data_IF_316388269590
#
_entry.id   IF_316388269590
#
_cell.length_a   1.000
_cell.length_b   1.000
_cell.length_c   1.000
_cell.angle_alpha   90.00
_cell.angle_beta   90.00
_cell.angle_gamma   90.00
#
_symmetry.space_group_name_H-M   'P 1'
#
loop_
_entity.id
_entity.type
_entity.pdbx_description
1 polymer ?
#
# COMPACT_ATOMS: atom_id res chain seq x y z
N UNK A 1 74.21 -24.75 4.16
CA UNK A 1 73.76 -23.93 5.13
C UNK A 1 72.87 -23.02 4.34
N UNK A 2 71.63 -22.75 4.98
CA UNK A 2 70.41 -21.91 4.74
C UNK A 2 70.17 -21.70 3.16
N UNK A 3 69.37 -21.95 2.52
CA UNK A 3 67.50 -22.53 3.31
C UNK A 3 66.77 -20.56 3.78
N UNK A 4 66.48 -19.77 2.62
CA UNK A 4 65.57 -19.04 2.90
C UNK A 4 64.85 -18.77 1.52
N UNK A 5 62.99 -20.06 1.40
CA UNK A 5 62.23 -19.50 0.13
C UNK A 5 61.36 -18.25 0.99
N UNK A 6 61.37 -17.04 0.75
CA UNK A 6 60.08 -16.50 0.81
C UNK A 6 58.95 -16.15 0.40
N UNK A 7 57.99 -17.31 1.18
CA UNK A 7 56.41 -17.18 0.63
C UNK A 7 55.94 -15.68 1.05
N UNK A 8 55.70 -14.82 -0.44
CA UNK A 8 54.52 -14.07 -0.01
C UNK A 8 53.19 -14.46 -0.46
N UNK A 9 52.54 -14.64 0.36
CA UNK A 9 50.86 -14.84 0.49
C UNK A 9 50.52 -13.28 0.61
N UNK A 10 49.72 -13.76 -0.99
CA UNK A 10 48.66 -12.75 -1.21
C UNK A 10 47.59 -12.78 -0.62
N UNK A 11 47.34 -12.24 0.77
CA UNK A 11 46.00 -11.81 1.01
C UNK A 11 45.32 -11.47 0.02
N UNK A 12 44.38 -11.98 -0.93
CA UNK A 12 43.17 -11.32 -1.46
C UNK A 12 42.23 -11.19 -0.88
N UNK A 13 42.38 -9.92 -0.13
CA UNK A 13 40.67 -9.37 0.46
C UNK A 13 39.61 -10.28 -0.35
N UNK A 14 38.94 -10.61 0.76
CA UNK A 14 38.12 -11.04 0.31
C UNK A 14 36.68 -9.86 0.30
N UNK A 15 36.33 -9.42 -1.08
CA UNK A 15 35.18 -8.19 -1.08
C UNK A 15 33.83 -9.13 -1.06
N UNK A 16 33.63 -8.75 0.49
CA UNK A 16 31.70 -9.20 0.69
C UNK A 16 31.08 -8.71 -0.38
N UNK A 17 30.86 -8.89 -1.30
CA UNK A 17 29.92 -8.27 -2.67
C UNK A 17 28.35 -8.60 -1.55
N UNK A 18 28.19 -7.96 -0.70
CA UNK A 18 26.67 -7.54 -0.02
C UNK A 18 25.82 -6.75 -1.36
N UNK A 19 25.91 -8.34 -2.12
CA UNK A 19 25.01 -7.73 -3.25
C UNK A 19 23.35 -8.07 -2.55
N UNK A 20 22.58 -6.76 -2.28
CA UNK A 20 21.39 -6.80 -2.09
C UNK A 20 20.43 -7.25 -3.42
N UNK A 21 20.13 -8.61 -2.80
CA UNK A 21 19.53 -9.21 -4.29
C UNK A 21 17.73 -8.31 -3.96
N UNK A 22 17.72 -7.32 -5.03
CA UNK A 22 16.12 -6.90 -5.05
C UNK A 22 14.92 -7.59 -5.82
N UNK A 23 14.43 -8.08 -4.61
CA UNK A 23 13.79 -9.15 -4.79
C UNK A 23 12.41 -8.61 -5.68
N UNK A 24 12.49 -8.78 -7.02
CA UNK A 24 11.10 -8.26 -8.17
C UNK A 24 10.05 -9.17 -7.62
N UNK A 25 8.99 -8.67 -7.06
CA UNK A 25 7.96 -9.19 -7.36
C UNK A 25 7.42 -9.30 -8.74
N UNK A 26 6.99 -9.99 -9.41
CA UNK A 26 6.19 -10.46 -10.84
C UNK A 26 4.71 -10.03 -10.91
N UNK A 27 4.50 -8.79 -10.00
CA UNK A 27 3.15 -8.31 -9.91
C UNK A 27 2.98 -6.91 -10.18
N UNK A 28 1.87 -6.78 -11.00
CA UNK A 28 1.51 -5.09 -11.56
C UNK A 28 0.91 -5.11 -10.19
N UNK A 29 0.61 -5.33 -9.17
CA UNK A 29 -0.50 -4.58 -7.95
C UNK A 29 0.15 -3.20 -7.50
N UNK A 30 -1.08 -2.34 -7.74
CA UNK A 30 -0.63 -0.71 -7.09
C UNK A 30 -0.50 -0.46 -5.94
N UNK A 31 -1.12 -1.50 -4.45
CA UNK A 31 -0.71 -1.65 -3.64
C UNK A 31 0.15 -2.07 -3.07
N UNK A 32 1.63 -2.43 -3.87
CA UNK A 32 3.11 -2.68 -3.29
C UNK A 32 3.65 -1.78 -2.76
N UNK A 33 4.76 -1.69 -1.75
CA UNK A 33 5.20 -0.65 -0.98
C UNK A 33 7.02 -1.50 -1.03
N UNK A 34 7.78 -0.17 -1.52
CA UNK A 34 9.38 -0.16 -1.43
C UNK A 34 9.71 -0.99 -0.37
N UNK A 35 10.55 -1.63 -0.41
CA UNK A 35 11.12 -2.45 0.73
C UNK A 35 10.55 -3.08 1.29
N UNK A 36 9.55 -3.36 1.21
CA UNK A 36 8.62 -4.56 1.96
C UNK A 36 8.27 -5.90 1.31
N UNK A 37 9.40 -6.77 1.21
CA UNK A 37 9.07 -8.10 0.84
C UNK A 37 8.07 -8.60 1.19
N UNK A 38 8.05 -9.10 2.43
CA UNK A 38 6.97 -9.75 2.86
C UNK A 38 5.50 -9.10 2.72
N UNK A 39 5.21 -7.53 2.94
CA UNK A 39 4.31 -7.47 2.46
C UNK A 39 3.81 -8.05 1.13
N UNK A 40 4.44 -7.10 0.24
CA UNK A 40 4.20 -7.72 -1.17
C UNK A 40 3.87 -8.79 -1.85
N UNK A 41 4.63 -9.76 -1.39
CA UNK A 41 4.52 -11.41 -1.53
C UNK A 41 3.35 -12.03 -1.50
N UNK A 42 2.64 -10.80 0.32
CA UNK A 42 1.82 -11.78 -0.03
C UNK A 42 0.52 -11.12 -0.91
N UNK A 43 0.61 -9.29 -1.12
CA UNK A 43 -0.19 -9.18 -1.45
C UNK A 43 -0.01 -9.63 -3.37
N UNK A 44 0.94 -9.88 -3.34
CA UNK A 44 0.91 -10.90 -5.58
C UNK A 44 0.78 -11.98 -5.09
N UNK A 45 0.65 -12.21 -4.46
CA UNK A 45 0.04 -14.21 -3.91
C UNK A 45 -1.58 -14.02 -3.95
N UNK A 46 -2.35 -12.99 -3.16
CA UNK A 46 -3.59 -12.48 -3.11
C UNK A 46 -4.13 -12.12 -4.32
N UNK A 47 -3.51 -11.57 -5.18
CA UNK A 47 -3.54 -10.93 -6.56
C UNK A 47 -3.81 -12.28 -7.78
N UNK A 48 -3.09 -13.38 -7.27
CA UNK A 48 -2.85 -14.82 -8.01
C UNK A 48 -3.78 -15.91 -7.39
N UNK A 49 -4.42 -15.24 -6.19
CA UNK A 49 -5.75 -15.67 -5.74
C UNK A 49 -6.77 -15.89 -6.62
N UNK A 50 -6.77 -14.43 -6.83
CA UNK A 50 -8.10 -13.41 -7.54
C UNK A 50 -7.97 -13.96 -8.77
N UNK A 51 -7.16 -14.03 -9.63
CA UNK A 51 -7.56 -14.23 -11.17
C UNK A 51 -7.30 -15.47 -11.39
N UNK A 52 -7.40 -16.45 -10.35
CA UNK A 52 -7.24 -17.81 -10.49
C UNK A 52 -9.10 -18.40 -9.98
N UNK A 53 -9.79 -17.48 -9.13
CA UNK A 53 -11.47 -17.01 -9.05
C UNK A 53 -11.12 -18.00 -7.79
N UNK A 54 -10.33 -17.53 -6.90
CA UNK A 54 -9.62 -18.56 -5.61
C UNK A 54 -10.40 -17.62 -4.54
N UNK A 55 -11.20 -17.19 -4.51
CA UNK A 55 -11.58 -15.74 -3.67
C UNK A 55 -11.14 -15.98 -1.87
N UNK A 56 -11.67 -16.94 -1.33
CA UNK A 56 -11.45 -17.51 -0.05
C UNK A 56 -10.18 -17.44 -0.07
N UNK A 57 -9.06 -17.81 -0.36
CA UNK A 57 -7.90 -17.62 -0.39
C UNK A 57 -7.05 -16.29 -0.25
N UNK A 58 -7.56 -15.85 -1.39
CA UNK A 58 -7.34 -14.50 -1.53
C UNK A 58 -7.64 -13.83 -0.63
N UNK A 59 -8.51 -13.38 0.19
CA UNK A 59 -8.98 -12.74 1.15
C UNK A 59 -8.49 -13.15 2.28
N UNK A 60 -8.20 -14.40 2.56
CA UNK A 60 -6.59 -15.11 3.30
C UNK A 60 -5.60 -14.20 3.87
N UNK A 61 -5.43 -14.10 2.35
CA UNK A 61 -4.08 -14.14 2.26
C UNK A 61 -3.96 -12.06 2.23
N UNK A 62 -4.88 -11.52 1.60
CA UNK A 62 -4.83 -10.12 2.23
C UNK A 62 -4.80 -9.80 3.60
N UNK A 63 -5.74 -10.59 4.16
CA UNK A 63 -5.75 -10.13 5.44
C UNK A 63 -4.56 -10.10 6.37
N UNK A 64 -3.64 -11.33 6.23
CA UNK A 64 -2.46 -11.81 6.07
C UNK A 64 -1.17 -10.72 6.00
N UNK A 65 -1.58 -9.89 4.76
CA UNK A 65 -0.55 -8.83 4.88
C UNK A 65 -1.31 -7.58 5.16
N UNK A 66 -2.43 -7.44 5.60
CA UNK A 66 -3.01 -5.94 6.41
C UNK A 66 -2.13 -6.73 8.24
N UNK A 67 -2.08 -7.33 8.33
CA UNK A 67 -1.31 -7.58 10.08
C UNK A 67 0.42 -7.64 9.90
N UNK A 68 1.03 -7.00 8.45
CA UNK A 68 2.12 -7.29 8.42
C UNK A 68 2.40 -5.51 9.09
N UNK A 69 3.26 -5.04 10.03
CA UNK A 69 3.34 -3.62 10.38
C UNK A 69 4.10 -2.86 9.26
N UNK A 70 3.56 -2.07 8.72
CA UNK A 70 4.30 -1.28 7.72
C UNK A 70 4.41 0.25 8.37
N UNK A 71 6.01 0.36 8.74
CA UNK A 71 6.38 1.88 9.46
C UNK A 71 6.27 2.77 9.03
N UNK A 72 6.48 3.10 7.72
CA UNK A 72 6.46 4.71 7.15
C UNK A 72 5.45 4.99 6.07
N UNK A 73 4.33 3.90 6.06
CA UNK A 73 3.09 4.35 5.25
C UNK A 73 1.70 3.55 6.03
N UNK A 74 0.87 4.40 5.71
CA UNK A 74 -0.48 3.56 6.63
C UNK A 74 -0.89 2.24 5.22
N UNK A 75 -1.41 1.38 5.76
CA UNK A 75 -1.72 -0.05 5.13
C UNK A 75 -3.45 0.43 4.93
N UNK A 76 -3.54 1.50 4.53
CA UNK A 76 -5.19 1.17 3.98
C UNK A 76 -5.13 1.05 2.33
N UNK A 77 -4.86 1.23 1.48
CA UNK A 77 -4.75 0.70 -0.14
C UNK A 77 -5.50 -0.44 -0.37
N UNK A 78 -4.96 -1.48 0.58
CA UNK A 78 -5.36 -2.96 0.30
C UNK A 78 -6.90 -3.47 0.83
N UNK A 79 -7.74 -2.29 1.37
CA UNK A 79 -9.00 -2.42 2.01
C UNK A 79 -9.86 -2.58 0.80
N UNK A 80 -10.10 -1.92 -0.05
CA UNK A 80 -10.73 -2.37 -1.22
C UNK A 80 -10.82 -3.40 -1.74
N UNK A 81 -9.34 -3.57 -2.09
CA UNK A 81 -8.91 -5.06 -2.42
C UNK A 81 -9.58 -6.19 -1.56
N UNK A 82 -9.67 -6.00 -0.22
CA UNK A 82 -9.85 -7.14 0.63
C UNK A 82 -11.35 -7.27 0.36
N UNK A 83 -11.97 -5.96 0.57
CA UNK A 83 -13.28 -6.17 0.38
C UNK A 83 -14.05 -6.89 -0.79
N UNK A 84 -13.59 -6.71 -2.09
CA UNK A 84 -13.73 -7.07 -3.51
C UNK A 84 -13.87 -8.53 -3.03
N UNK A 85 -12.27 -9.23 -2.50
CA UNK A 85 -11.71 -10.63 -2.43
C UNK A 85 -12.90 -11.88 -1.47
N UNK A 86 -13.63 -10.64 -0.35
CA UNK A 86 -14.53 -11.38 0.78
C UNK A 86 -16.11 -11.35 0.08
N UNK A 87 -16.41 -10.05 -0.92
CA UNK A 87 -17.43 -10.02 -1.63
C UNK A 87 -17.82 -11.51 -2.78
N UNK A 88 -16.54 -11.53 -3.46
CA UNK A 88 -16.30 -12.61 -4.48
C UNK A 88 -16.41 -14.53 -3.96
N UNK A 89 -16.15 -14.34 -2.44
CA UNK A 89 -16.20 -15.05 -1.70
C UNK A 89 -17.23 -15.84 -0.79
N UNK A 90 -18.69 -14.75 -1.01
CA UNK A 90 -19.53 -15.04 -0.53
C UNK A 90 -19.76 -14.27 0.94
N UNK A 91 -18.77 -13.80 1.22
CA UNK A 91 -18.46 -13.22 2.54
C UNK A 91 -19.37 -11.46 3.12
N UNK A 92 -20.45 -11.15 2.80
CA UNK A 92 -20.76 -10.27 2.35
C UNK A 92 -20.36 -9.21 3.65
N UNK A 93 -20.76 -9.64 4.94
CA UNK A 93 -20.24 -8.84 6.29
C UNK A 93 -18.91 -8.10 6.23
N UNK A 94 -18.24 -9.25 5.69
CA UNK A 94 -16.54 -8.65 6.15
C UNK A 94 -15.91 -7.86 5.13
N UNK A 95 -17.04 -7.90 3.37
CA UNK A 95 -16.89 -7.13 2.79
C UNK A 95 -17.37 -5.84 3.09
N UNK A 96 -18.39 -5.48 3.42
CA UNK A 96 -19.10 -4.36 3.76
C UNK A 96 -18.05 -3.46 4.83
N UNK A 97 -17.83 -4.44 5.68
CA UNK A 97 -16.49 -3.83 6.86
C UNK A 97 -15.82 -3.11 6.30
N UNK A 98 -14.79 -4.19 5.54
CA UNK A 98 -13.51 -3.52 4.74
C UNK A 98 -13.73 -2.05 3.95
N UNK A 99 -15.24 -2.39 3.28
CA UNK A 99 -15.77 -1.31 2.50
C UNK A 99 -15.59 0.22 3.26
N UNK A 100 -16.18 0.09 4.43
CA UNK A 100 -16.67 1.70 5.85
C UNK A 100 -15.11 1.69 5.86
N UNK A 101 -14.19 0.49 6.29
CA UNK A 101 -12.43 0.85 6.36
C UNK A 101 -12.10 2.06 5.00
N UNK A 102 -12.00 1.29 4.00
CA UNK A 102 -11.70 2.31 3.05
C UNK A 102 -12.11 3.54 3.23
N UNK A 103 -13.62 3.41 3.31
CA UNK A 103 -14.23 5.24 3.23
C UNK A 103 -13.62 6.06 4.32
N UNK A 104 -13.51 5.43 5.54
CA UNK A 104 -13.10 6.06 6.53
C UNK A 104 -11.26 6.44 6.19
N UNK A 105 -10.59 5.66 5.85
CA UNK A 105 -9.19 5.61 5.82
C UNK A 105 -9.34 7.11 4.51
N UNK A 106 -9.97 6.68 3.46
CA UNK A 106 -9.68 7.60 2.18
C UNK A 106 -9.95 8.65 3.13
N UNK A 107 -11.03 9.11 3.72
CA UNK A 107 -11.42 10.15 4.93
C UNK A 107 -10.58 10.75 5.67
N UNK A 108 -9.88 10.11 5.90
CA UNK A 108 -8.66 10.26 6.84
C UNK A 108 -7.65 10.81 5.98
N UNK A 109 -7.16 10.48 5.14
CA UNK A 109 -6.27 10.45 3.86
C UNK A 109 -6.55 11.88 3.13
N UNK A 110 -8.16 12.11 2.93
CA UNK A 110 -8.83 13.73 2.32
C UNK A 110 -8.52 14.51 3.46
N UNK A 111 -8.37 14.14 4.52
CA UNK A 111 -8.68 15.81 5.76
C UNK A 111 -9.92 15.69 6.41
N UNK A 112 -10.91 14.97 6.01
CA UNK A 112 -12.27 14.99 5.96
C UNK A 112 -12.69 14.49 7.72
N UNK A 113 -11.67 13.36 8.05
CA UNK A 113 -11.54 13.35 9.36
C UNK A 113 -9.94 13.70 9.76
N UNK A 114 -10.02 13.86 11.06
CA UNK A 114 -8.44 14.07 11.91
C UNK A 114 -7.99 13.17 12.76
N UNK A 115 -7.03 12.84 12.88
CA UNK A 115 -6.21 11.96 13.55
C UNK A 115 -5.99 12.95 14.87
N UNK A 116 -6.86 12.83 15.66
CA UNK A 116 -6.28 13.56 17.58
C UNK A 116 -5.40 12.42 18.32
N UNK A 117 -4.64 12.84 18.54
CA UNK A 117 -3.73 12.80 20.00
C UNK A 117 -4.35 13.04 21.07
N UNK A 118 -4.05 12.27 21.90
CA UNK A 118 -4.70 12.46 23.24
C UNK A 118 -3.93 11.61 24.45
N UNK A 119 -4.15 12.11 25.58
CA UNK A 119 -3.46 11.43 26.69
C UNK A 119 -3.89 10.01 26.83
N UNK A 120 -5.41 9.84 26.40
CA UNK A 120 -5.70 8.83 26.17
C UNK A 120 -5.71 7.59 25.24
N UNK A 121 -4.56 8.13 23.90
CA UNK A 121 -4.46 7.47 23.00
C UNK A 121 -4.71 8.32 21.40
N UNK A 122 -4.85 7.47 20.56
CA UNK A 122 -5.41 8.02 19.17
C UNK A 122 -6.99 7.68 18.62
N UNK A 123 -7.13 8.75 18.03
CA UNK A 123 -8.77 8.99 17.77
C UNK A 123 -9.20 9.57 16.61
N UNK A 124 -9.63 9.05 15.92
CA UNK A 124 -10.33 9.37 14.46
C UNK A 124 -11.70 10.20 14.81
N UNK A 125 -10.98 11.71 14.18
CA UNK A 125 -12.82 12.51 14.83
C UNK A 125 -12.84 13.53 13.49
N UNK A 126 -14.30 13.90 13.36
CA UNK A 126 -14.72 14.87 12.76
C UNK A 126 -14.32 15.95 12.96
N UNK A 127 -14.78 17.08 12.14
CA UNK A 127 -14.65 18.73 12.56
C UNK A 127 -15.34 18.77 13.37
N UNK A 128 -16.40 18.41 13.91
CA UNK A 128 -17.18 18.45 14.89
C UNK A 128 -17.11 18.25 16.35
N UNK A 129 -15.81 17.33 16.15
CA UNK A 129 -15.08 16.77 17.25
C UNK A 129 -15.68 15.52 18.06
N UNK A 130 -16.96 14.83 16.81
CA UNK A 130 -16.91 13.78 17.37
C UNK A 130 -16.49 12.37 16.84
N UNK A 131 -15.84 11.44 18.09
CA UNK A 131 -15.40 10.26 17.77
C UNK A 131 -15.65 9.47 17.08
N UNK A 132 -14.62 8.93 15.75
CA UNK A 132 -15.36 7.81 15.71
C UNK A 132 -14.59 6.59 16.19
N UNK A 133 -15.17 5.61 16.63
CA UNK A 133 -14.90 4.25 17.25
C UNK A 133 -14.35 3.33 16.45
N UNK A 134 -13.11 3.54 15.95
CA UNK A 134 -12.64 2.96 14.91
C UNK A 134 -11.00 2.08 15.43
N UNK A 135 -10.69 2.00 15.91
CA UNK A 135 -9.63 1.29 16.36
C UNK A 135 -8.46 1.13 15.71
N UNK A 136 -9.43 -0.32 14.70
CA UNK A 136 -8.46 -0.35 13.66
C UNK A 136 -8.19 0.52 12.73
N UNK A 137 -8.67 1.70 12.18
CA UNK A 137 -8.46 2.71 11.29
C UNK A 137 -7.78 3.47 12.16
N UNK A 138 -7.75 3.86 13.36
CA UNK A 138 -6.98 4.98 14.66
C UNK A 138 -5.21 4.59 14.21
N UNK A 139 -5.44 3.02 14.76
CA UNK A 139 -3.75 2.60 14.73
C UNK A 139 -3.00 2.87 13.24
N UNK A 140 -3.61 2.19 12.09
CA UNK A 140 -3.18 2.40 11.13
C UNK A 140 -3.13 3.36 10.02
N UNK A 141 -3.64 4.21 10.70
CA UNK A 141 -3.95 5.79 9.79
C UNK A 141 -3.23 6.74 10.63
N UNK A 142 -3.49 6.70 12.29
CA UNK A 142 -3.15 7.71 12.97
C UNK A 142 -2.00 7.41 13.51
N UNK A 143 -0.83 8.85 13.34
CA UNK A 143 0.52 8.56 13.91
C UNK A 143 1.27 9.91 13.67
N UNK A 144 2.36 10.25 14.60
CA UNK A 144 3.24 11.51 14.13
C UNK A 144 3.39 11.15 12.89
N UNK A 145 4.71 9.86 12.24
CA UNK A 145 4.54 9.80 10.86
C UNK A 145 4.02 10.09 10.02
N UNK A 146 2.55 9.92 10.36
CA UNK A 146 1.32 9.98 9.05
C UNK A 146 1.03 11.17 8.44
N UNK A 147 1.18 12.01 9.79
CA UNK A 147 0.53 13.59 9.86
C UNK A 147 0.91 14.70 8.53
N UNK A 148 2.32 14.12 8.31
CA UNK A 148 3.03 14.91 6.79
C UNK A 148 1.96 14.56 5.40
N UNK A 149 1.12 13.43 5.18
CA UNK A 149 0.97 12.77 4.20
C UNK A 149 -1.01 13.51 4.18
N UNK A 150 -1.43 13.48 5.09
CA UNK A 150 -2.67 14.00 5.27
C UNK A 150 -3.01 15.58 5.29
N UNK A 151 -2.25 16.45 5.39
CA UNK A 151 -2.41 17.79 5.33
C UNK A 151 -2.63 18.41 4.32
N UNK A 152 -2.21 17.56 3.13
CA UNK A 152 -2.53 18.07 1.80
C UNK A 152 -3.69 18.28 0.91
N UNK A 153 -4.53 17.91 1.48
CA UNK A 153 -6.17 18.13 0.49
C UNK A 153 -7.06 17.80 1.36
N UNK A 154 -8.10 18.23 0.45
CA UNK A 154 -9.68 18.06 1.19
C UNK A 154 -10.00 17.06 0.14
N UNK A 155 -11.00 16.35 0.15
CA UNK A 155 -11.62 14.92 -0.30
C UNK A 155 -11.96 15.68 -1.92
N UNK A 156 -13.12 16.85 -1.97
CA UNK A 156 -13.46 17.41 -2.63
C UNK A 156 -12.22 18.09 -3.93
N UNK A 157 -11.24 18.49 -3.08
CA UNK A 157 -9.78 19.06 -4.06
C UNK A 157 -9.06 17.46 -4.52
N UNK A 158 -8.79 16.51 -4.00
CA UNK A 158 -8.41 15.35 -4.81
C UNK A 158 -9.46 14.85 -5.60
N UNK A 159 -11.13 14.80 -5.43
CA UNK A 159 -12.13 14.53 -6.29
C UNK A 159 -11.69 15.07 -8.06
N UNK A 160 -12.02 16.33 -7.49
CA UNK A 160 -11.67 17.58 -8.62
C UNK A 160 -10.09 17.63 -9.40
N UNK A 161 -9.05 17.45 -8.69
CA UNK A 161 -7.86 16.95 -9.34
C UNK A 161 -7.96 15.75 -10.30
N UNK A 162 -8.46 14.31 -9.44
CA UNK A 162 -8.71 13.15 -10.42
C UNK A 162 -9.60 13.63 -11.25
N UNK A 163 -10.40 14.38 -11.03
CA UNK A 163 -11.70 14.17 -12.73
C UNK A 163 -10.74 15.13 -13.52
N UNK A 164 -10.16 16.16 -13.08
CA UNK A 164 -8.66 16.77 -14.22
C UNK A 164 -8.13 15.75 -14.76
N UNK A 165 -7.14 15.03 -13.71
CA UNK A 165 -6.20 14.21 -14.56
C UNK A 165 -6.53 13.60 -15.55
N UNK A 166 -7.89 13.18 -15.46
CA UNK A 166 -8.97 11.83 -15.98
C UNK A 166 -9.02 12.98 -17.23
N UNK A 167 -9.79 13.32 -17.39
CA UNK A 167 -10.12 14.27 -18.54
C UNK A 167 -8.66 14.54 -19.04
N UNK A 168 -7.52 14.93 -18.60
CA UNK A 168 -6.54 15.00 -19.34
C UNK A 168 -6.04 13.67 -20.56
N UNK A 169 -6.27 12.36 -19.55
CA UNK A 169 -5.79 11.57 -20.02
C UNK A 169 -6.81 10.83 -20.86
N UNK A 170 -8.51 11.46 -20.69
CA UNK A 170 -9.13 11.24 -22.54
C UNK A 170 -8.91 11.71 -23.06
N UNK A 171 -8.83 12.86 -23.18
CA UNK A 171 -8.09 13.87 -24.21
C UNK A 171 -7.43 13.67 -25.50
N UNK A 172 -5.76 13.51 -24.24
CA UNK A 172 -4.66 12.78 -24.95
C UNK A 172 -4.60 11.35 -25.48
N UNK A 173 -5.81 10.50 -25.04
CA UNK A 173 -5.87 9.33 -25.52
C UNK A 173 -6.78 9.36 -27.01
N UNK A 174 -7.79 10.30 -27.15
CA UNK A 174 -8.44 10.96 -28.08
C UNK A 174 -7.07 11.66 -29.56
N UNK A 175 -6.36 12.45 -29.10
CA UNK A 175 -5.75 12.86 -29.56
C UNK A 175 -4.81 11.49 -30.41
N UNK A 176 -4.27 10.67 -29.80
CA UNK A 176 -3.49 9.10 -30.03
C UNK A 176 -3.89 8.36 -30.86
N UNK A 177 -5.35 8.54 -30.67
CA UNK A 177 -6.17 7.26 -31.64
C UNK A 177 -6.38 8.52 -32.96
N UNK A 178 -6.45 9.20 -32.69
CA UNK A 178 -6.98 10.43 -34.21
C UNK A 178 -5.67 9.94 -35.10
N UNK A 179 -3.96 9.84 -34.51
CA UNK A 179 -2.96 9.46 -35.14
C UNK A 179 -3.02 8.21 -35.77
N UNK A 180 -3.62 7.57 -35.41
CA UNK A 180 -3.84 5.46 -35.55
C UNK A 180 -4.76 5.50 -37.29
N UNK A 181 -5.78 6.29 -36.99
CA UNK A 181 -6.70 6.50 -38.01
C UNK A 181 -6.12 6.77 -39.60
N UNK A 182 -4.72 7.83 -39.53
CA UNK A 182 -4.52 9.10 -40.35
C UNK A 182 -3.56 7.96 -41.27
N UNK A 183 -3.10 6.52 -40.82
CA UNK A 183 -2.03 6.10 -42.15
C UNK A 183 -2.29 4.86 -42.49
#
# INVERSE_FOLDING_TARGET
MARWIIAFTFLFGLFSSCGATEIRFDCDAPELVEGNAKYNQLVCNGVGFMTRNRYAEAAKTFEMAMEVPLFEMPNFELFPRLALAHFMAGNREKAMENLKKAELSLSVLTGILHCLETEQGLFVVRENGERIDDFGISRKMCGAAYDYFYRRFSLEQVLQEAELVKRYFDIKNRIRGIDEIVE
#
